data_IF_094822011937
#
_entry.id   IF_094822011937
#
_cell.length_a   1.000
_cell.length_b   1.000
_cell.length_c   1.000
_cell.angle_alpha   90.00
_cell.angle_beta   90.00
_cell.angle_gamma   90.00
#
_symmetry.space_group_name_H-M   'P 1'
#
loop_
_entity.id
_entity.type
_entity.pdbx_description
1 polymer ?
#
# COMPACT_ATOMS: atom_id res chain seq x y z
N UNK A 1 22.89 -18.35 -18.77
CA UNK A 1 22.49 -19.56 -17.63
C UNK A 1 23.55 -18.62 -16.43
N UNK A 2 22.28 -17.73 -15.85
CA UNK A 2 22.27 -17.02 -15.01
C UNK A 2 20.76 -16.75 -14.42
N UNK A 3 20.09 -18.02 -13.81
CA UNK A 3 18.59 -17.33 -13.74
C UNK A 3 18.60 -17.59 -12.16
N UNK A 4 18.31 -16.15 -11.40
CA UNK A 4 18.45 -16.29 -10.14
C UNK A 4 17.33 -17.22 -9.62
N UNK A 5 17.48 -17.93 -8.83
CA UNK A 5 16.30 -19.21 -8.56
C UNK A 5 15.54 -18.39 -7.39
N UNK A 6 14.14 -19.08 -7.13
CA UNK A 6 13.29 -18.74 -5.89
C UNK A 6 14.36 -19.03 -4.41
N UNK A 7 15.39 -19.83 -4.55
CA UNK A 7 16.04 -19.88 -3.78
C UNK A 7 17.61 -18.76 -3.25
N UNK A 8 18.30 -18.50 -4.31
CA UNK A 8 18.86 -17.04 -4.39
C UNK A 8 18.40 -15.87 -3.83
N UNK A 9 16.82 -15.87 -4.35
CA UNK A 9 16.29 -14.71 -4.22
C UNK A 9 16.02 -14.50 -2.46
N UNK A 10 15.42 -15.70 -2.17
CA UNK A 10 14.83 -15.37 -0.91
C UNK A 10 16.35 -15.17 0.32
N UNK A 11 17.16 -15.56 -0.39
CA UNK A 11 18.64 -15.38 0.70
C UNK A 11 18.87 -13.86 0.64
N UNK A 12 18.94 -13.17 -0.84
CA UNK A 12 19.36 -12.14 -1.12
C UNK A 12 18.21 -11.50 -0.19
N UNK A 13 16.66 -11.59 -0.47
CA UNK A 13 15.83 -10.87 0.46
C UNK A 13 16.49 -10.38 2.01
N UNK A 14 16.62 -11.59 2.84
CA UNK A 14 16.97 -11.90 3.91
C UNK A 14 18.31 -11.28 4.14
N UNK A 15 19.16 -11.31 3.74
CA UNK A 15 20.34 -9.96 4.19
C UNK A 15 19.76 -8.66 3.94
N UNK A 16 19.27 -8.11 2.34
CA UNK A 16 18.26 -7.08 2.79
C UNK A 16 17.60 -6.53 3.78
N UNK A 17 16.62 -7.34 4.22
CA UNK A 17 16.27 -7.56 5.64
C UNK A 17 16.80 -7.41 6.65
N UNK A 18 18.20 -7.91 7.03
CA UNK A 18 18.58 -7.63 8.05
C UNK A 18 19.41 -6.27 8.52
N UNK A 19 20.04 -6.05 6.80
CA UNK A 19 21.05 -4.81 6.65
C UNK A 19 19.52 -3.03 6.98
N UNK A 20 18.71 -3.42 6.49
CA UNK A 20 17.42 -2.41 6.49
C UNK A 20 16.08 -2.62 7.70
N UNK A 21 16.58 -3.50 8.39
CA UNK A 21 15.54 -4.01 9.70
C UNK A 21 14.39 -3.55 9.65
N UNK A 22 14.75 -2.16 10.74
CA UNK A 22 13.57 -1.12 10.55
C UNK A 22 13.18 -0.43 9.91
N UNK A 23 13.87 -0.10 8.70
CA UNK A 23 13.99 1.43 7.33
C UNK A 23 12.63 0.05 6.65
N UNK A 24 12.53 -1.03 6.23
CA UNK A 24 11.92 -1.48 5.63
C UNK A 24 10.35 -1.91 5.42
N UNK A 25 9.98 -2.03 7.29
CA UNK A 25 8.67 -1.67 7.74
C UNK A 25 8.14 -0.31 7.42
N UNK A 26 8.80 1.02 7.71
CA UNK A 26 8.45 2.53 7.80
C UNK A 26 8.30 2.91 6.10
N UNK A 27 9.21 2.17 5.28
CA UNK A 27 9.06 2.48 4.01
C UNK A 27 8.01 2.05 3.22
N UNK A 28 7.41 0.66 3.82
CA UNK A 28 6.02 0.21 3.39
C UNK A 28 5.28 0.49 3.89
N UNK A 29 4.87 1.08 5.20
CA UNK A 29 3.92 1.89 5.71
C UNK A 29 3.87 3.18 4.62
N UNK A 30 4.47 4.14 4.81
CA UNK A 30 4.78 5.47 3.58
C UNK A 30 4.39 5.11 2.23
N UNK A 31 5.05 4.13 1.72
CA UNK A 31 4.45 3.70 0.16
C UNK A 31 3.10 3.08 0.51
N UNK A 32 2.54 2.33 1.58
CA UNK A 32 1.05 1.74 1.61
C UNK A 32 0.08 3.08 1.69
N UNK A 33 0.15 3.87 2.43
CA UNK A 33 -0.28 4.84 2.71
C UNK A 33 -0.76 5.69 1.52
N UNK A 34 0.42 6.31 0.62
CA UNK A 34 0.18 6.56 -0.49
C UNK A 34 -0.84 5.38 -1.37
N UNK A 35 -0.36 4.35 -1.63
CA UNK A 35 -0.62 3.99 -2.67
C UNK A 35 -2.20 3.54 -2.00
N UNK A 36 -2.37 3.41 -0.85
CA UNK A 36 -3.86 3.47 -0.23
C UNK A 36 -4.90 5.19 -0.98
N UNK A 37 -4.10 5.99 -0.53
CA UNK A 37 -4.84 6.99 -1.05
C UNK A 37 -4.73 7.34 -2.61
N UNK A 38 -4.19 7.01 -2.78
CA UNK A 38 -3.94 7.09 -4.61
C UNK A 38 -5.21 6.29 -5.37
N UNK A 39 -5.07 4.70 -4.69
CA UNK A 39 -6.29 3.99 -5.11
C UNK A 39 -7.77 4.42 -4.96
N UNK A 40 -7.31 5.11 -3.65
CA UNK A 40 -8.83 5.54 -3.23
C UNK A 40 -9.29 6.66 -3.84
N UNK A 41 -8.67 7.69 -4.20
CA UNK A 41 -8.77 8.93 -5.51
C UNK A 41 -9.13 8.27 -6.56
N UNK A 42 -8.27 7.68 -7.17
CA UNK A 42 -9.32 6.92 -8.49
C UNK A 42 -10.02 6.47 -8.14
N UNK A 43 -11.01 5.75 -7.25
CA UNK A 43 -12.14 4.95 -7.10
C UNK A 43 -13.30 6.30 -6.95
N UNK A 44 -13.00 7.48 -6.14
CA UNK A 44 -13.90 8.40 -5.68
C UNK A 44 -13.59 9.01 -7.18
N UNK A 45 -12.93 9.01 -7.83
CA UNK A 45 -13.18 9.95 -9.21
C UNK A 45 -14.40 9.44 -10.33
N UNK A 46 -14.81 8.22 -10.18
CA UNK A 46 -15.36 7.61 -10.58
C UNK A 46 -16.88 7.18 -9.82
N UNK A 47 -16.84 7.52 -8.98
CA UNK A 47 -18.01 7.93 -7.40
C UNK A 47 -17.85 9.36 -7.27
N UNK A 48 -18.63 10.30 -8.18
CA UNK A 48 -19.34 11.16 -7.75
C UNK A 48 -20.82 10.69 -7.45
N UNK A 49 -20.55 10.14 -6.14
CA UNK A 49 -21.65 9.97 -5.05
C UNK A 49 -22.41 11.38 -4.48
N UNK A 50 -23.15 11.72 -5.91
CA UNK A 50 -24.67 12.73 -5.42
C UNK A 50 -25.24 12.71 -4.81
N UNK A 51 -25.30 11.23 -3.67
CA UNK A 51 -26.58 11.21 -2.43
C UNK A 51 -25.88 12.02 -1.49
N UNK A 52 -26.91 13.11 -1.01
CA UNK A 52 -27.13 13.90 0.06
C UNK A 52 -27.21 12.95 1.24
N UNK A 53 -26.51 13.14 2.22
CA UNK A 53 -26.34 12.10 3.55
C UNK A 53 -27.63 13.12 4.13
N UNK A 54 -28.37 12.39 3.80
CA UNK A 54 -29.86 13.36 4.45
C UNK A 54 -29.70 13.28 5.79
N UNK A 55 -29.29 14.63 6.77
CA UNK A 55 -29.65 14.49 7.94
C UNK A 55 -31.01 14.68 7.82
N UNK A 56 -31.71 13.58 8.93
CA UNK A 56 -32.83 13.33 9.66
C UNK A 56 -32.50 13.12 10.68
N UNK A 57 -31.87 14.53 11.44
CA UNK A 57 -32.41 15.18 12.46
C UNK A 57 -34.14 15.13 12.63
N UNK A 58 -35.16 14.53 13.20
CA UNK A 58 -36.10 14.73 13.51
C UNK A 58 -36.57 14.14 14.94
N UNK A 59 -36.43 15.18 15.72
CA UNK A 59 -37.27 15.34 17.18
C UNK A 59 -38.47 15.70 16.87
#
# INVERSE_FOLDING_TARGET
>A
MFGLGLGELLIVLLIVVLLFNRRLPDLGESLGMTVRKFRKAMRQSDEIDVTPKEESDKK
#
